data_IF_960435556548
#
_entry.id   IF_960435556548
#
_cell.length_a   1.000
_cell.length_b   1.000
_cell.length_c   1.000
_cell.angle_alpha   90.00
_cell.angle_beta   90.00
_cell.angle_gamma   90.00
#
_symmetry.space_group_name_H-M   'P 1'
#
loop_
_entity.id
_entity.type
_entity.pdbx_description
1 polymer ?
#
# COMPACT_ATOMS: atom_id res chain seq x y z
N UNK A 1 0.73 13.39 6.66
CA UNK A 1 1.73 12.86 6.25
C UNK A 1 2.23 12.66 4.72
N UNK A 2 1.39 11.59 4.63
CA UNK A 2 1.43 11.32 2.71
C UNK A 2 1.29 12.34 1.77
N UNK A 3 0.24 13.07 2.19
CA UNK A 3 -0.11 14.40 1.56
C UNK A 3 0.83 15.62 1.63
N UNK A 4 2.52 15.37 2.32
CA UNK A 4 2.99 16.25 2.30
C UNK A 4 3.92 16.21 1.78
N UNK A 5 4.25 14.83 1.05
CA UNK A 5 5.35 14.03 0.55
C UNK A 5 4.96 14.24 -1.42
N UNK A 6 3.57 13.71 -1.40
CA UNK A 6 2.90 13.51 -2.54
C UNK A 6 1.64 14.38 -2.29
N UNK A 7 1.51 15.70 -2.89
CA UNK A 7 0.64 16.81 -2.67
C UNK A 7 -0.56 17.21 -3.59
N UNK A 8 -0.58 15.84 -4.27
CA UNK A 8 -1.78 15.43 -4.89
C UNK A 8 -2.65 14.59 -3.76
N UNK A 9 -2.06 13.92 -3.11
CA UNK A 9 -3.36 13.25 -1.91
C UNK A 9 -3.14 14.08 -0.54
N UNK A 10 -3.19 15.45 -1.03
CA UNK A 10 -3.19 16.49 0.62
C UNK A 10 -4.72 16.52 0.60
N UNK A 11 -5.25 15.88 2.44
CA UNK A 11 -6.74 16.23 2.52
C UNK A 11 -7.07 14.78 2.34
N UNK A 12 -6.88 14.10 1.29
CA UNK A 12 -7.52 13.34 0.84
C UNK A 12 -7.07 11.65 1.64
N UNK A 13 -6.39 11.34 2.73
CA UNK A 13 -6.27 10.48 3.08
C UNK A 13 -6.00 10.68 4.52
N UNK A 14 -6.55 9.66 5.54
CA UNK A 14 -6.52 9.91 7.30
C UNK A 14 -6.56 7.85 7.45
N UNK A 15 -6.13 7.51 8.59
CA UNK A 15 -6.30 6.72 9.29
C UNK A 15 -6.11 6.29 10.69
N UNK A 16 -6.67 5.71 10.93
CA UNK A 16 -6.07 4.96 12.38
C UNK A 16 -5.42 3.52 12.88
N UNK A 17 -5.28 3.37 14.13
CA UNK A 17 -4.25 2.34 14.24
C UNK A 17 -4.50 1.27 15.45
N UNK A 18 -4.72 0.28 15.39
CA UNK A 18 -5.03 -0.73 16.10
C UNK A 18 -3.58 -1.39 16.89
N UNK A 19 -3.25 -1.43 18.34
CA UNK A 19 -1.32 -1.92 19.17
C UNK A 19 -2.24 -2.92 18.96
N UNK A 20 -1.74 -4.38 18.94
CA UNK A 20 -1.44 -5.24 19.54
C UNK A 20 -0.52 -6.41 19.94
N UNK A 21 -0.41 -7.40 20.99
CA UNK A 21 0.89 -7.74 21.47
C UNK A 21 1.45 -8.38 21.06
N UNK A 22 2.09 -7.77 19.87
CA UNK A 22 3.76 -8.15 18.58
C UNK A 22 4.56 -7.46 18.95
N UNK A 23 5.50 -8.23 19.49
CA UNK A 23 6.70 -6.92 19.74
C UNK A 23 7.13 -6.27 18.21
N UNK A 24 7.24 -6.92 17.50
CA UNK A 24 7.84 -6.19 15.77
C UNK A 24 6.88 -6.52 14.81
N UNK A 25 7.11 -6.22 13.90
CA UNK A 25 6.40 -5.76 12.49
C UNK A 25 5.43 -5.28 12.55
N UNK A 26 4.32 -4.99 11.75
CA UNK A 26 2.96 -4.54 11.40
C UNK A 26 2.56 -5.01 10.38
N UNK A 27 1.22 -3.90 9.80
CA UNK A 27 0.16 -4.64 8.87
C UNK A 27 -0.26 -2.73 8.35
N UNK A 28 -0.08 -2.38 6.89
CA UNK A 28 -0.87 -1.45 6.29
C UNK A 28 -2.66 -2.02 5.80
N UNK A 29 -3.81 -1.64 6.38
CA UNK A 29 -4.60 -1.92 5.79
C UNK A 29 -4.97 -0.35 5.17
N UNK A 30 -5.15 -0.54 3.73
CA UNK A 30 -5.75 0.72 2.55
C UNK A 30 -6.70 0.61 1.96
N UNK A 31 -8.04 1.09 2.69
CA UNK A 31 -8.81 0.86 1.96
C UNK A 31 -9.27 2.55 1.28
N UNK A 32 -9.74 2.55 0.02
CA UNK A 32 -9.79 3.70 -0.83
C UNK A 32 -10.22 3.92 -2.08
N UNK A 33 -10.87 4.76 -2.99
CA UNK A 33 -12.51 4.68 -3.98
C UNK A 33 -11.04 5.32 -4.91
N UNK A 34 -11.26 4.37 -6.37
CA UNK A 34 -10.13 4.35 -7.08
C UNK A 34 -11.29 5.92 -7.97
N UNK A 35 -10.36 6.69 -8.36
CA UNK A 35 -11.43 7.62 -10.02
C UNK A 35 -11.56 6.84 -10.81
N UNK A 36 -10.54 5.77 -11.33
CA UNK A 36 -10.73 4.97 -12.24
C UNK A 36 -11.10 3.53 -11.92
N UNK A 37 -12.20 2.76 -12.08
CA UNK A 37 -12.43 1.43 -11.67
C UNK A 37 -10.96 0.75 -12.11
N UNK A 38 -10.85 -0.19 -11.26
CA UNK A 38 -9.72 -1.69 -11.88
C UNK A 38 -9.94 -3.03 -11.15
N UNK A 39 -9.82 -3.91 -11.74
CA UNK A 39 -9.83 -4.85 -10.96
C UNK A 39 -8.83 -5.70 -10.07
N UNK A 40 -8.74 -6.32 -8.49
CA UNK A 40 -7.76 -7.05 -8.15
C UNK A 40 -6.59 -7.35 -8.93
N UNK A 41 -6.87 -7.97 -10.08
CA UNK A 41 -5.61 -8.55 -10.91
C UNK A 41 -4.86 -7.30 -11.50
N UNK A 42 -5.46 -5.85 -11.77
CA UNK A 42 -4.63 -4.93 -12.48
C UNK A 42 -4.02 -4.20 -11.42
N UNK A 43 -5.18 -4.37 -10.60
CA UNK A 43 -3.76 -3.74 -8.91
C UNK A 43 -2.93 -4.60 -8.84
N UNK A 44 -2.67 -5.69 -8.13
CA UNK A 44 -1.77 -6.94 -8.08
C UNK A 44 -0.57 -6.89 -9.54
N UNK A 45 -0.68 -6.91 -10.22
CA UNK A 45 -0.02 -6.42 -11.33
C UNK A 45 0.95 -5.16 -11.16
N UNK A 46 0.18 -3.91 -11.57
CA UNK A 46 0.79 -2.83 -11.23
C UNK A 46 2.10 -2.78 -9.96
N UNK A 47 1.29 -3.29 -8.58
CA UNK A 47 2.31 -3.09 -7.47
C UNK A 47 3.01 -4.05 -7.77
N UNK A 48 3.25 -5.34 -8.37
CA UNK A 48 4.40 -6.25 -9.05
C UNK A 48 4.98 -5.66 -10.05
N UNK A 49 4.95 -4.78 -10.73
CA UNK A 49 5.46 -4.50 -11.86
C UNK A 49 6.15 -3.53 -11.57
N UNK A 50 5.69 -2.34 -10.22
CA UNK A 50 6.12 -1.38 -9.51
C UNK A 50 7.53 -2.12 -8.73
N UNK A 51 7.34 -2.93 -8.01
CA UNK A 51 7.75 -3.50 -6.76
C UNK A 51 9.06 -3.74 -7.54
N UNK A 52 9.58 -4.52 -8.95
CA UNK A 52 10.42 -5.30 -9.68
C UNK A 52 11.26 -3.82 -10.40
N UNK A 53 10.70 -3.05 -10.67
CA UNK A 53 10.91 -1.93 -11.01
C UNK A 53 11.16 -0.51 -10.67
N UNK A 54 10.63 0.37 -10.63
CA UNK A 54 10.80 1.97 -10.66
C UNK A 54 11.10 1.55 -8.75
N UNK A 55 10.57 0.63 -7.91
CA UNK A 55 10.21 0.67 -6.52
C UNK A 55 10.75 -0.01 -6.16
N UNK A 56 11.94 -0.69 -6.81
CA UNK A 56 12.83 -1.74 -6.28
C UNK A 56 13.72 -1.75 -5.44
N UNK A 57 13.91 -2.57 -4.16
CA UNK A 57 14.63 -2.55 -3.12
C UNK A 57 13.86 -1.40 -2.04
N UNK A 58 12.53 -0.91 -2.36
CA UNK A 58 11.87 0.08 -1.18
C UNK A 58 10.52 -0.89 -1.35
N UNK A 59 9.57 -1.35 -2.43
CA UNK A 59 8.45 -1.96 -2.50
C UNK A 59 9.10 -3.51 -2.73
N UNK A 60 8.37 -3.85 -1.79
CA UNK A 60 8.10 -5.75 -2.17
C UNK A 60 6.76 -6.36 -2.44
N UNK A 61 6.76 -7.35 -3.24
CA UNK A 61 5.48 -7.97 -3.53
C UNK A 61 5.78 -9.76 -3.20
N UNK A 62 4.32 -10.27 -2.09
CA UNK A 62 4.49 -11.45 -2.49
C UNK A 62 3.12 -12.10 -2.33
N UNK A 63 3.01 -13.33 -3.23
CA UNK A 63 1.82 -14.25 -3.29
C UNK A 63 1.49 -15.26 -2.10
N UNK A 64 3.11 -15.90 -1.30
CA UNK A 64 2.84 -16.67 -0.46
C UNK A 64 2.19 -16.10 1.24
N UNK A 65 1.56 -16.74 1.43
CA UNK A 65 1.14 -17.34 2.59
C UNK A 65 1.54 -16.74 3.80
N UNK A 66 2.22 -15.39 4.03
CA UNK A 66 2.96 -14.92 4.95
C UNK A 66 2.05 -14.89 6.31
N UNK A 67 2.63 -14.60 7.46
CA UNK A 67 2.21 -14.30 8.60
C UNK A 67 2.88 -13.34 9.25
#
# INVERSE_FOLDING_TARGET
AVGKVLPELNGKLTGMAFRVPTPNVSVVDLTCRLEKGASYDDIKAAMKAASEGSMKGILGYTEDDVV
#
